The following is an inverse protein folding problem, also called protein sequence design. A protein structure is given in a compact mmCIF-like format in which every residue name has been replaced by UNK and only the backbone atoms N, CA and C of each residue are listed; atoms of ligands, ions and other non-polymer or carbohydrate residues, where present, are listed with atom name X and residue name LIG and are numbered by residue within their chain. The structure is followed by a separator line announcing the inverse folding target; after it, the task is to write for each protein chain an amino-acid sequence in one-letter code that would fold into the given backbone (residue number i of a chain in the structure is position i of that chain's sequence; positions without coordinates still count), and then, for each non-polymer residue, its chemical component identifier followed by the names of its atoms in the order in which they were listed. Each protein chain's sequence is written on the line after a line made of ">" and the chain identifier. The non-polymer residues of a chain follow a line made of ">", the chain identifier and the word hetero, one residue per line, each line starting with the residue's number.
data_IF_987460910967
#
_entry.id   IF_987460910967
#
_cell.length_a   1.000
_cell.length_b   1.000
_cell.length_c   1.000
_cell.angle_alpha   90.00
_cell.angle_beta   90.00
_cell.angle_gamma   90.00
#
_symmetry.space_group_name_H-M   'P 1'
#
loop_
_entity.id
_entity.type
_entity.pdbx_description
1 polymer ?
#
# COMPACT_ATOMS: atom_id res chain seq x y z
N UNK A 1 -4.23 7.29 -10.61
CA UNK A 1 -2.93 6.09 -10.85
C UNK A 1 -1.85 5.74 -9.48
N UNK A 2 -2.59 4.37 -9.24
CA UNK A 2 -2.41 4.23 -7.88
C UNK A 2 -1.64 2.81 -7.91
N UNK A 3 -0.08 2.98 -7.26
CA UNK A 3 0.77 1.73 -8.13
C UNK A 3 1.86 1.73 -6.33
N UNK A 4 1.93 0.21 -6.39
CA UNK A 4 2.64 -0.24 -5.52
C UNK A 4 3.85 -0.35 -5.85
N UNK A 5 4.97 0.07 -5.27
CA UNK A 5 6.47 -0.19 -6.00
C UNK A 5 7.36 -0.93 -4.95
N UNK A 6 8.13 -2.11 -5.55
CA UNK A 6 8.65 -2.94 -4.72
C UNK A 6 10.10 -2.58 -4.70
N UNK A 7 10.98 -2.10 -3.52
CA UNK A 7 12.10 -1.96 -3.33
C UNK A 7 13.07 -2.45 -2.90
N UNK A 8 13.96 -2.03 -3.93
CA UNK A 8 15.53 -3.20 -2.96
C UNK A 8 16.60 -2.53 -3.20
N UNK A 9 16.85 -2.17 -1.76
CA UNK A 9 17.99 -1.33 -1.97
C UNK A 9 17.93 0.20 -2.13
N UNK A 10 16.68 0.62 -1.47
CA UNK A 10 16.55 1.93 -2.38
C UNK A 10 16.01 2.00 -3.92
N UNK A 11 16.21 1.58 -4.73
CA UNK A 11 15.41 1.03 -6.18
C UNK A 11 13.87 0.78 -6.36
N UNK A 12 13.49 0.95 -6.77
CA UNK A 12 12.13 0.24 -7.62
C UNK A 12 12.50 -0.59 -8.47
N UNK A 13 12.57 -1.97 -8.92
CA UNK A 13 12.84 -3.46 -9.06
C UNK A 13 11.22 -3.43 -9.99
N UNK A 14 9.97 -3.50 -9.45
CA UNK A 14 8.90 -3.24 -9.81
C UNK A 14 8.02 -2.56 -9.43
N UNK A 15 6.60 -2.21 -9.97
CA UNK A 15 6.30 -1.95 -10.08
C UNK A 15 4.19 -2.44 -10.06
N UNK A 16 3.39 -2.60 -9.19
CA UNK A 16 2.20 -3.47 -9.06
C UNK A 16 1.15 -1.62 -9.29
N UNK A 17 0.42 -2.24 -10.26
CA UNK A 17 -0.44 -1.56 -10.70
C UNK A 17 -2.15 -1.72 -9.72
N UNK A 18 -2.59 -0.91 -8.80
CA UNK A 18 -3.52 -1.24 -8.30
C UNK A 18 -5.12 -0.86 -8.64
N UNK A 19 -5.99 -1.39 -8.47
CA UNK A 19 -7.60 -0.88 -8.90
C UNK A 19 -8.38 -0.82 -7.64
N UNK A 20 -9.18 -0.38 -7.63
CA UNK A 20 -10.18 -0.35 -7.13
C UNK A 20 -10.91 -1.86 -6.42
N UNK A 21 -11.03 -1.80 -4.58
CA UNK A 21 -11.36 -3.17 -4.68
C UNK A 21 -10.40 -3.32 -3.14
N UNK A 22 -10.37 -4.84 -3.20
CA UNK A 22 -9.11 -5.28 -2.02
C UNK A 22 -8.38 -6.07 -2.55
N UNK A 23 -6.78 -5.86 -1.89
CA UNK A 23 -5.54 -6.47 -2.15
C UNK A 23 -4.76 -7.21 -1.47
N UNK A 24 -4.62 -8.61 -1.38
CA UNK A 24 -4.43 -9.07 -0.48
C UNK A 24 -2.93 -9.11 -1.01
N UNK A 25 -2.21 -9.59 0.50
CA UNK A 25 -0.78 -9.96 0.64
C UNK A 25 -0.46 -10.63 1.27
N UNK A 26 0.37 -11.78 0.85
CA UNK A 26 0.77 -13.22 2.10
C UNK A 26 1.13 -14.35 0.92
N UNK A 27 2.07 -15.07 1.75
CA UNK A 27 3.04 -16.06 1.30
C UNK A 27 1.90 -16.99 0.69
N UNK A 28 0.82 -17.32 0.44
CA UNK A 28 -0.11 -18.62 0.23
C UNK A 28 -0.29 -17.96 -1.17
N UNK A 29 -1.07 -19.21 -2.14
CA UNK A 29 -1.56 -19.00 -3.63
C UNK A 29 -2.69 -18.59 -3.16
N UNK A 30 -3.12 -17.54 -4.21
CA UNK A 30 -4.72 -17.33 -4.05
C UNK A 30 -4.57 -15.64 -3.19
N UNK A 31 -3.45 -15.11 -2.74
CA UNK A 31 -3.28 -13.71 -2.48
C UNK A 31 -3.19 -12.52 -3.72
N UNK A 32 -3.39 -11.89 -3.60
CA UNK A 32 -3.18 -10.48 -5.30
C UNK A 32 -1.54 -10.36 -5.05
N UNK A 33 -1.14 -10.40 -4.36
CA UNK A 33 0.23 -9.97 -4.51
C UNK A 33 1.11 -11.26 -3.34
N UNK A 34 1.49 -12.49 -3.94
CA UNK A 34 2.17 -13.57 -3.57
C UNK A 34 4.01 -13.27 -2.76
N UNK A 35 4.27 -13.21 -1.72
CA UNK A 35 5.46 -13.20 -1.58
C UNK A 35 6.03 -14.41 -1.14
N UNK A 36 7.24 -14.93 -1.61
CA UNK A 36 7.54 -15.94 -1.42
C UNK A 36 8.90 -15.85 -0.20
N UNK A 37 8.40 -15.84 1.20
CA UNK A 37 9.21 -15.43 2.26
C UNK A 37 8.54 -16.04 3.90
N UNK A 38 9.73 -17.00 4.10
CA UNK A 38 9.27 -17.45 5.36
C UNK A 38 8.82 -16.76 6.86
N UNK A 39 9.51 -15.26 6.42
CA UNK A 39 8.80 -14.53 7.47
C UNK A 39 7.30 -13.83 7.34
N UNK A 40 6.86 -14.11 5.80
CA UNK A 40 5.59 -13.58 5.47
C UNK A 40 4.60 -14.86 5.92
N UNK A 41 3.37 -14.28 6.93
CA UNK A 41 2.18 -15.23 6.74
C UNK A 41 1.30 -15.38 5.72
N UNK A 42 0.52 -16.80 5.76
CA UNK A 42 -0.12 -17.09 4.31
C UNK A 42 -1.26 -16.37 3.62
N UNK A 43 -2.06 -15.18 4.40
CA UNK A 43 -2.23 -14.28 4.47
C UNK A 43 -2.18 -13.14 5.44
N UNK A 44 -1.22 -11.61 4.86
CA UNK A 44 -0.46 -11.17 6.25
C UNK A 44 -1.00 -9.87 5.88
N UNK A 45 -2.04 -9.30 5.04
CA UNK A 45 -2.07 -7.85 4.99
C UNK A 45 -2.80 -7.32 3.94
N UNK A 46 -3.92 -6.84 3.70
CA UNK A 46 -5.07 -6.25 2.95
C UNK A 46 -5.20 -4.88 2.58
N UNK A 47 -4.63 -4.37 1.62
CA UNK A 47 -4.68 -3.10 1.17
C UNK A 47 -6.05 -2.80 0.65
N UNK A 48 -6.82 -1.59 1.25
CA UNK A 48 -8.13 -1.82 0.59
C UNK A 48 -8.27 -0.45 -0.17
N UNK A 49 -9.01 -0.37 -1.37
CA UNK A 49 -8.97 0.79 -2.06
C UNK A 49 -10.32 1.26 -2.44
N UNK A 50 -11.10 1.99 -1.62
CA UNK A 50 -12.58 2.36 -1.65
C UNK A 50 -12.49 3.57 -2.14
N UNK A 51 -13.20 3.81 -2.91
CA UNK A 51 -13.83 5.21 -3.73
C UNK A 51 -14.32 6.06 -2.52
N UNK A 52 -14.00 7.29 -2.32
CA UNK A 52 -14.09 8.66 -1.54
C UNK A 52 -15.82 8.67 -1.98
N UNK A 53 -16.31 9.25 -0.85
CA UNK A 53 -17.84 9.54 -1.00
C UNK A 53 -18.08 10.86 -1.75
N UNK A 54 -17.16 11.54 -1.32
CA UNK A 54 -17.30 12.81 -1.64
C UNK A 54 -16.56 13.37 -3.09
N UNK A 55 -15.43 12.95 -3.05
CA UNK A 55 -14.19 13.27 -4.44
C UNK A 55 -14.06 12.49 -5.56
N UNK A 56 -14.89 12.90 -6.64
CA UNK A 56 -15.17 12.01 -7.88
C UNK A 56 -14.02 11.12 -8.27
N UNK A 57 -13.35 10.30 -8.48
CA UNK A 57 -12.12 9.59 -9.36
C UNK A 57 -10.93 9.30 -8.00
N UNK A 58 -11.41 9.45 -6.72
CA UNK A 58 -10.70 9.91 -5.94
C UNK A 58 -10.54 8.44 -4.73
N UNK A 59 -9.75 7.73 -4.47
CA UNK A 59 -9.85 6.44 -3.61
C UNK A 59 -9.41 7.00 -2.08
N UNK A 60 -9.82 6.18 -1.15
CA UNK A 60 -9.45 6.25 0.18
C UNK A 60 -8.64 5.00 0.16
N UNK A 61 -7.49 4.92 0.45
CA UNK A 61 -6.25 4.02 0.45
C UNK A 61 -6.04 3.29 2.35
N UNK A 62 -6.36 2.22 2.52
CA UNK A 62 -5.92 1.88 3.38
C UNK A 62 -5.21 0.16 3.60
N UNK A 63 -4.83 0.23 4.55
CA UNK A 63 -4.09 -1.13 4.78
C UNK A 63 -3.93 -1.42 6.13
N UNK A 64 -4.40 -2.76 6.50
CA UNK A 64 -4.84 -3.67 7.43
C UNK A 64 -3.42 -5.17 7.88
N UNK A 65 -3.45 -5.22 8.77
CA UNK A 65 -2.79 -6.40 9.49
C UNK A 65 -3.65 -7.67 9.66
N UNK A 66 -3.49 -8.60 8.76
CA UNK A 66 -4.70 -9.76 8.89
C UNK A 66 -4.22 -10.87 10.81
N UNK A 67 -3.76 -10.07 11.33
CA UNK A 67 -2.83 -11.17 12.54
C UNK A 67 -1.61 -11.54 12.20
N UNK A 68 -1.05 -11.20 10.89
CA UNK A 68 0.15 -11.81 10.92
C UNK A 68 1.46 -12.02 12.32
N UNK A 69 1.94 -13.01 11.64
CA UNK A 69 3.22 -13.65 12.71
C UNK A 69 4.25 -12.34 13.23
N UNK A 70 4.70 -11.44 12.18
CA UNK A 70 5.84 -10.52 12.08
C UNK A 70 5.12 -9.22 11.89
N UNK A 71 4.12 -9.19 11.61
CA UNK A 71 3.65 -7.68 11.48
C UNK A 71 3.75 -7.03 10.35
N UNK A 72 2.99 -6.07 10.13
CA UNK A 72 3.16 -4.99 9.17
C UNK A 72 3.79 -3.60 9.64
N UNK A 73 4.12 -3.27 8.59
CA UNK A 73 5.00 -1.81 9.27
C UNK A 73 5.03 -0.68 7.89
N UNK A 74 4.48 0.42 8.51
CA UNK A 74 4.15 1.28 7.41
C UNK A 74 5.17 2.80 8.21
N UNK A 75 6.32 3.02 7.24
CA UNK A 75 7.21 3.75 7.77
C UNK A 75 8.19 3.64 8.87
N UNK A 76 8.38 2.49 9.21
CA UNK A 76 9.23 1.60 10.10
C UNK A 76 8.18 1.50 11.77
N UNK A 77 6.98 1.72 11.36
CA UNK A 77 5.66 1.63 12.94
C UNK A 77 4.76 0.30 12.64
N UNK A 78 5.19 -0.47 13.42
CA UNK A 78 3.80 -1.54 13.12
C UNK A 78 2.42 -0.73 13.77
N UNK A 79 1.65 -1.61 13.11
CA UNK A 79 0.33 -1.66 12.20
C UNK A 79 -0.82 -2.58 12.74
N UNK A 80 -2.06 -1.85 13.20
CA UNK A 80 -3.13 -3.04 13.07
C UNK A 80 -3.72 -2.77 11.79
N UNK A 81 -4.11 -1.21 11.73
CA UNK A 81 -4.76 -0.53 10.36
C UNK A 81 -4.40 0.91 10.32
N UNK A 82 -3.64 1.11 8.92
CA UNK A 82 -3.63 2.79 8.74
C UNK A 82 -3.88 3.12 7.68
N UNK A 83 -4.44 4.49 7.73
CA UNK A 83 -4.82 5.08 6.19
C UNK A 83 -3.50 5.58 5.66
N UNK A 84 -2.93 4.93 4.03
CA UNK A 84 -2.28 4.98 3.68
C UNK A 84 -2.36 6.71 2.36
N UNK A 85 -0.94 6.88 2.47
CA UNK A 85 -0.77 8.21 1.45
C UNK A 85 0.52 8.17 0.77
N UNK A 86 0.35 8.72 -0.74
CA UNK A 86 1.19 9.00 -1.45
C UNK A 86 2.79 8.70 -0.71
N UNK A 87 3.97 8.35 -0.71
CA UNK A 87 4.98 7.89 -0.62
C UNK A 87 4.82 6.86 1.01
N UNK A 88 4.20 6.48 1.47
CA UNK A 88 4.24 5.54 2.48
C UNK A 88 5.17 4.61 2.58
N UNK A 89 6.16 4.33 2.87
CA UNK A 89 6.93 2.98 2.93
C UNK A 89 5.82 1.79 3.86
N UNK A 90 5.92 0.41 3.33
CA UNK A 90 5.16 -0.74 3.79
C UNK A 90 6.53 -1.64 3.70
N UNK A 91 6.48 -2.55 5.04
CA UNK A 91 7.35 -3.58 4.77
C UNK A 91 6.60 -4.70 5.60
N UNK A 92 6.60 -6.03 4.56
CA UNK A 92 6.64 -6.75 5.29
C UNK A 92 7.12 -8.56 5.07
N UNK A 93 7.72 -8.94 6.19
CA UNK A 93 8.15 -9.90 6.51
C UNK A 93 9.86 -8.95 5.67
N UNK A 94 10.69 -9.46 4.67
CA UNK A 94 12.19 -8.60 4.43
C UNK A 94 11.50 -7.64 3.13
N UNK A 95 10.38 -7.46 2.50
CA UNK A 95 9.99 -6.59 1.39
C UNK A 95 9.63 -5.56 1.60
N UNK A 96 9.80 -4.45 1.23
CA UNK A 96 9.71 -3.29 1.06
C UNK A 96 9.16 -2.73 -0.10
N UNK A 97 8.06 -1.82 0.47
CA UNK A 97 6.99 -0.93 -0.66
C UNK A 97 6.92 -0.07 -0.56
N UNK A 98 6.64 1.16 -1.77
CA UNK A 98 6.38 2.38 -1.36
C UNK A 98 5.22 2.50 -2.34
N UNK A 99 4.05 3.25 -1.48
CA UNK A 99 2.59 3.42 -1.84
C UNK A 99 3.37 4.56 -3.08
N UNK A 100 2.73 4.28 -4.50
CA UNK A 100 2.80 5.98 -5.31
C UNK A 100 0.98 6.02 -5.56
N UNK A 101 0.97 7.28 -5.40
CA UNK A 101 -0.46 7.92 -5.34
C UNK A 101 -0.22 8.98 -6.19
N UNK A 102 -0.87 9.23 -7.21
CA UNK A 102 -0.85 11.07 -7.56
C UNK A 102 -2.55 11.45 -7.96
N UNK A 103 -2.97 10.65 -7.41
CA UNK A 103 -4.13 11.34 -7.53
C UNK A 103 -4.61 12.78 -6.51
N UNK A 104 -4.02 12.74 -5.47
CA UNK A 104 -3.88 13.91 -4.71
C UNK A 104 -3.51 15.19 -5.37
N UNK A 105 -2.43 15.22 -5.89
CA UNK A 105 -1.82 16.36 -6.47
C UNK A 105 -2.94 16.91 -7.69
N UNK A 106 -3.79 16.33 -8.07
CA UNK A 106 -5.09 17.44 -8.85
C UNK A 106 -5.89 18.04 -8.14
N UNK A 107 -6.04 17.86 -7.03
CA UNK A 107 -7.17 18.38 -5.72
C UNK A 107 -6.10 19.56 -5.28
N UNK A 108 -4.89 19.28 -5.59
CA UNK A 108 -3.99 20.66 -4.35
C UNK A 108 -3.61 21.48 -5.32
N UNK A 109 -3.40 21.19 -5.92
CA UNK A 109 -3.03 22.53 -7.29
C UNK A 109 -3.18 23.32 -6.67
N UNK A 110 -3.30 23.64 -6.38
CA UNK A 110 -3.87 24.73 -5.89
C UNK A 110 -3.69 25.32 -4.89
N UNK A 111 -3.07 24.46 -4.96
CA UNK A 111 -2.61 25.10 -4.30
C UNK A 111 -1.65 25.31 -4.22
N UNK A 112 -1.73 25.56 -4.49
CA UNK A 112 -1.23 25.91 -3.74
C UNK A 112 -1.33 26.47 -4.06
N UNK A 113 -1.51 26.63 -4.34
CA UNK A 113 -1.56 27.31 -4.37
C UNK A 113 -1.40 28.39 -4.45
N UNK A 114 -1.52 28.17 -4.18
CA UNK A 114 -0.41 29.32 -4.14
C UNK A 114 -1.14 29.77 -3.72
N UNK A 115 -0.19 29.65 -3.74
CA UNK A 115 0.05 30.21 -3.11
C UNK A 115 -0.10 30.93 -3.22
#
# INVERSE_FOLDING_TARGET
>A
MIKLKHIINGAVVSEIDMAEGDFSIGRDHGNSLQLDDGAVSGTHALISLAANAFLPDTFDISISDLGSTNGTYVNGSAIKQQQLRNGDSIRIGTYEFKLFDDQSHVGTQTEYLPQ
#
